data_IF_556184902863
#
_entry.id   IF_556184902863
#
_cell.length_a   1.000
_cell.length_b   1.000
_cell.length_c   1.000
_cell.angle_alpha   90.00
_cell.angle_beta   90.00
_cell.angle_gamma   90.00
#
_symmetry.space_group_name_H-M   'P 1'
#
loop_
_entity.id
_entity.type
_entity.pdbx_description
1 polymer ?
#
# COMPACT_ATOMS: atom_id res chain seq x y z
N UNK A 1 15.21 -12.78 -2.40
CA UNK A 1 13.32 -11.86 -3.00
C UNK A 1 13.18 -11.16 -1.89
N UNK A 2 12.80 -9.79 -2.07
CA UNK A 2 13.02 -8.90 -1.29
C UNK A 2 11.70 -8.99 0.24
N UNK A 3 11.69 -8.98 0.99
CA UNK A 3 10.89 -9.49 2.28
C UNK A 3 10.29 -7.93 2.58
N UNK A 4 8.91 -7.63 3.65
CA UNK A 4 8.53 -6.79 3.88
C UNK A 4 7.36 -7.02 4.97
N UNK A 5 7.51 -6.12 5.54
CA UNK A 5 6.22 -6.30 7.08
C UNK A 5 5.96 -4.72 7.16
N UNK A 6 4.33 -5.57 7.60
CA UNK A 6 3.72 -4.13 8.10
C UNK A 6 3.04 -4.15 9.69
N UNK A 7 3.70 -2.21 9.22
CA UNK A 7 3.06 -2.37 11.29
C UNK A 7 1.20 -2.78 11.83
N UNK A 8 1.08 -3.16 12.70
CA UNK A 8 -0.37 -2.86 12.99
C UNK A 8 -1.13 -1.38 13.16
N UNK A 9 0.16 -0.28 13.33
CA UNK A 9 -0.90 1.47 13.13
C UNK A 9 -1.04 1.56 11.29
N UNK A 10 -0.13 1.02 10.32
CA UNK A 10 -0.50 0.84 8.92
C UNK A 10 -0.99 0.11 8.83
N UNK A 11 -1.44 -1.26 8.60
CA UNK A 11 -2.92 -2.39 8.91
C UNK A 11 -4.37 -1.59 9.34
N UNK A 12 -4.34 -0.15 10.41
CA UNK A 12 -5.31 -0.71 11.01
C UNK A 12 -5.87 1.02 10.01
N UNK A 13 -5.25 1.74 10.05
CA UNK A 13 -4.97 2.72 8.83
C UNK A 13 -5.88 2.49 7.92
N UNK A 14 -4.87 1.66 6.93
CA UNK A 14 -5.81 1.24 5.66
C UNK A 14 -7.02 0.35 5.30
N UNK A 15 -7.25 -0.25 6.82
CA UNK A 15 -8.68 -0.66 6.83
C UNK A 15 -9.84 0.25 7.30
N UNK A 16 -9.39 1.17 8.20
CA UNK A 16 -9.93 2.26 8.96
C UNK A 16 -10.39 3.29 7.49
N UNK A 17 -9.49 2.89 6.70
CA UNK A 17 -10.20 4.18 5.63
C UNK A 17 -11.05 3.67 4.82
N UNK A 18 -10.68 2.52 4.43
CA UNK A 18 -11.76 1.88 3.50
C UNK A 18 -12.89 1.30 4.30
N UNK A 19 -12.95 1.18 5.35
CA UNK A 19 -14.57 1.46 6.50
C UNK A 19 -15.34 2.46 6.38
N UNK A 20 -14.33 3.58 6.09
CA UNK A 20 -14.85 5.22 6.71
C UNK A 20 -15.78 5.81 5.19
N UNK A 21 -15.42 5.08 4.06
CA UNK A 21 -15.96 5.27 2.76
C UNK A 21 -16.44 3.98 1.91
N UNK A 22 -17.20 2.84 2.62
CA UNK A 22 -17.19 1.74 1.87
C UNK A 22 -17.87 1.41 0.41
N UNK A 23 -18.87 2.93 0.16
CA UNK A 23 -19.42 3.01 -1.16
C UNK A 23 -18.70 3.40 -2.11
N UNK A 24 -17.26 3.59 -2.11
CA UNK A 24 -16.04 3.92 -3.03
C UNK A 24 -14.46 3.51 -2.76
N UNK A 25 -13.98 3.33 -3.80
CA UNK A 25 -12.61 3.07 -3.81
C UNK A 25 -11.97 4.14 -3.47
N UNK A 26 -10.63 3.69 -2.43
CA UNK A 26 -10.17 4.32 -1.63
C UNK A 26 -8.68 4.00 -1.89
N UNK A 27 -7.51 4.73 -1.91
CA UNK A 27 -6.29 4.45 -1.86
C UNK A 27 -5.24 5.35 -1.04
N UNK A 28 -3.89 5.39 -0.98
CA UNK A 28 -2.81 6.03 -0.52
C UNK A 28 -1.89 5.29 -0.74
N UNK A 29 -0.85 5.99 -0.26
CA UNK A 29 0.75 5.13 -0.23
C UNK A 29 0.97 4.88 1.16
N UNK A 30 1.78 4.21 1.36
CA UNK A 30 2.38 3.58 2.46
C UNK A 30 4.21 3.67 2.77
N UNK A 31 4.42 4.01 3.88
CA UNK A 31 5.80 4.72 4.29
C UNK A 31 6.48 4.16 5.09
N UNK A 32 7.71 3.71 4.58
CA UNK A 32 8.07 2.58 5.21
C UNK A 32 9.98 3.33 5.49
N UNK A 33 10.28 2.73 6.23
CA UNK A 33 12.00 2.59 6.64
C UNK A 33 12.79 1.35 6.01
N UNK A 34 14.32 1.53 5.71
CA UNK A 34 14.57 0.47 4.89
C UNK A 34 15.52 -0.18 6.27
N UNK A 35 15.51 -1.12 6.31
CA UNK A 35 15.98 -2.42 7.61
C UNK A 35 17.26 -2.50 7.12
N UNK A 36 18.19 -1.75 8.15
CA UNK A 36 19.55 -2.33 7.73
C UNK A 36 19.77 -3.12 9.15
N UNK A 37 19.06 -4.46 9.05
CA UNK A 37 19.76 -5.56 9.52
C UNK A 37 21.51 -6.04 9.25
N UNK A 38 22.04 -5.54 9.88
CA UNK A 38 23.59 -5.08 10.43
C UNK A 38 24.00 -7.44 10.32
N UNK A 39 24.24 -7.64 9.20
CA UNK A 39 25.15 -8.79 8.49
C UNK A 39 23.75 -9.14 7.49
N UNK A 40 22.59 -9.51 7.35
CA UNK A 40 22.35 -9.69 6.26
C UNK A 40 21.85 -9.20 5.17
N UNK A 41 22.22 -9.38 3.97
CA UNK A 41 22.45 -9.26 2.53
C UNK A 41 20.71 -9.02 2.00
N UNK A 42 19.50 -9.62 2.90
CA UNK A 42 18.03 -9.35 2.43
C UNK A 42 17.61 -8.08 2.51
N UNK A 43 16.93 -7.66 1.74
CA UNK A 43 16.45 -6.43 1.03
C UNK A 43 15.12 -6.25 1.95
N UNK A 44 14.85 -6.01 3.08
CA UNK A 44 13.93 -6.33 3.49
C UNK A 44 12.78 -4.20 4.19
N UNK A 45 12.02 -4.77 4.06
CA UNK A 45 11.10 -3.24 3.49
C UNK A 45 10.58 -3.06 4.96
N UNK A 46 10.43 -2.34 5.94
CA UNK A 46 9.45 -2.28 7.03
C UNK A 46 8.55 -1.26 6.78
N UNK A 47 7.46 -1.55 6.56
CA UNK A 47 6.15 -0.48 6.47
C UNK A 47 5.57 0.23 7.59
N UNK A 48 6.38 1.23 8.29
CA UNK A 48 5.73 1.48 9.69
C UNK A 48 4.12 2.84 9.63
N UNK A 49 4.28 3.47 8.61
CA UNK A 49 2.94 3.91 8.42
C UNK A 49 2.46 3.86 7.05
N UNK A 50 1.49 4.72 6.77
CA UNK A 50 0.51 4.91 5.74
C UNK A 50 0.21 5.72 5.73
N UNK A 51 -0.13 6.74 4.71
CA UNK A 51 -1.09 7.92 4.24
C UNK A 51 -2.27 8.07 3.29
N UNK A 52 -3.54 7.87 3.85
CA UNK A 52 -4.61 7.82 3.34
C UNK A 52 -5.18 8.92 2.21
N UNK A 53 -5.09 8.72 1.23
CA UNK A 53 -5.18 9.85 -0.04
C UNK A 53 -6.20 10.52 -0.39
N UNK A 54 -7.33 10.01 -1.10
CA UNK A 54 -8.32 10.14 -2.02
C UNK A 54 -9.62 8.94 -1.49
N UNK A 55 -10.80 8.89 -1.59
CA UNK A 55 -12.22 8.30 -1.67
C UNK A 55 -12.81 8.33 -2.76
N UNK A 56 -12.69 9.18 -3.69
CA UNK A 56 -13.21 9.74 -5.01
C UNK A 56 -12.03 10.21 -6.04
N UNK A 57 -12.21 9.98 -7.25
CA UNK A 57 -11.91 10.46 -8.29
C UNK A 57 -10.35 9.82 -8.32
N UNK A 58 -10.14 8.41 -8.15
CA UNK A 58 -8.78 8.09 -7.80
C UNK A 58 -7.67 8.48 -9.56
N UNK A 59 -8.09 8.61 -10.42
CA UNK A 59 -7.22 8.75 -11.56
C UNK A 59 -6.98 9.85 -12.18
N UNK A 60 -7.33 11.25 -11.52
CA UNK A 60 -7.02 12.56 -11.27
C UNK A 60 -5.64 12.81 -10.77
N UNK A 61 -4.16 12.82 -12.19
CA UNK A 61 -3.50 13.10 -11.96
C UNK A 61 -2.68 14.19 -11.18
N UNK A 62 -3.51 15.45 -11.48
CA UNK A 62 -2.88 16.76 -10.40
C UNK A 62 -2.93 16.58 -8.88
N UNK A 63 -3.59 16.38 -8.36
CA UNK A 63 -3.73 16.22 -7.47
C UNK A 63 -3.16 14.97 -6.78
N UNK A 64 -2.86 14.08 -7.26
CA UNK A 64 -1.86 12.67 -6.82
C UNK A 64 -0.41 13.49 -6.66
N UNK A 65 0.03 13.99 -8.03
CA UNK A 65 1.59 14.38 -8.13
C UNK A 65 1.85 15.66 -6.92
N UNK A 66 0.79 16.60 -6.38
CA UNK A 66 1.08 17.34 -5.35
C UNK A 66 0.98 16.81 -4.06
N UNK A 67 -0.03 15.36 -3.97
CA UNK A 67 0.01 15.20 -2.35
C UNK A 67 1.23 13.96 -2.19
N UNK A 68 1.80 13.17 -3.75
CA UNK A 68 3.25 12.23 -3.47
C UNK A 68 4.18 13.41 -3.24
N UNK A 69 3.74 14.91 -3.50
CA UNK A 69 5.88 16.02 -3.70
C UNK A 69 5.26 16.00 -2.20
N UNK A 70 4.20 16.51 -1.66
CA UNK A 70 3.67 16.91 -0.06
C UNK A 70 4.38 16.16 0.65
N UNK A 71 4.23 14.83 0.38
CA UNK A 71 4.67 13.27 1.60
C UNK A 71 5.92 12.89 1.27
N UNK A 72 6.54 13.12 0.27
CA UNK A 72 8.05 13.29 -0.17
C UNK A 72 8.45 14.06 0.68
N UNK A 73 8.28 15.39 0.63
CA UNK A 73 8.86 16.95 1.56
C UNK A 73 8.82 16.43 3.18
N UNK A 74 7.92 15.96 3.70
CA UNK A 74 7.38 15.88 4.86
C UNK A 74 8.11 14.58 5.47
N UNK A 75 8.76 13.19 4.47
CA UNK A 75 9.59 12.28 4.62
C UNK A 75 10.40 12.77 4.77
N UNK A 76 11.18 13.74 3.86
CA UNK A 76 12.38 14.78 4.56
C UNK A 76 12.93 14.73 5.59
N UNK A 77 11.86 15.71 5.97
CA UNK A 77 12.07 16.39 7.45
C UNK A 77 12.14 15.41 8.48
N UNK A 78 11.83 13.86 7.99
CA UNK A 78 12.01 13.00 9.56
C UNK A 78 13.09 12.65 9.80
N UNK A 79 13.26 12.83 11.19
CA UNK A 79 14.27 11.98 11.52
C UNK A 79 14.94 10.51 11.09
N UNK A 80 13.94 9.88 10.97
CA UNK A 80 13.74 8.56 10.62
C UNK A 80 14.46 8.09 9.10
N UNK A 81 14.64 8.71 8.12
CA UNK A 81 14.66 8.92 6.59
C UNK A 81 13.73 7.74 6.13
N UNK A 82 12.21 8.15 6.69
CA UNK A 82 11.14 7.72 6.08
C UNK A 82 11.03 7.91 4.14
N UNK A 83 10.96 7.02 3.67
CA UNK A 83 10.51 6.85 2.27
C UNK A 83 8.98 6.26 2.26
N UNK A 84 8.43 7.18 0.77
CA UNK A 84 7.16 6.51 0.02
C UNK A 84 7.90 5.20 -0.36
N UNK A 85 7.37 4.23 0.02
CA UNK A 85 7.43 2.30 -0.16
C UNK A 85 6.44 1.92 -1.04
N UNK A 86 5.55 2.01 -1.09
CA UNK A 86 4.12 1.50 -1.59
C UNK A 86 2.66 2.55 -2.02
N UNK A 87 1.82 1.71 -2.37
CA UNK A 87 0.59 2.20 -3.32
C UNK A 87 -0.51 1.20 -2.30
N UNK A 88 -1.45 1.47 -1.43
CA UNK A 88 -2.51 0.67 -1.44
C UNK A 88 -4.05 0.86 -1.99
N UNK A 89 -4.80 0.79 -2.47
CA UNK A 89 -6.06 0.57 -3.32
C UNK A 89 -6.96 -0.30 -2.87
N UNK A 90 -8.10 -0.20 -2.41
CA UNK A 90 -9.27 -0.94 -2.15
C UNK A 90 -10.09 -0.76 -3.01
N UNK A 91 -10.65 -1.24 -4.01
CA UNK A 91 -11.80 -1.25 -5.03
C UNK A 91 -13.40 -0.88 -4.33
N UNK A 92 -14.15 -0.07 -5.18
CA UNK A 92 -15.98 -0.12 -4.83
C UNK A 92 -16.23 -1.60 -4.76
N UNK A 93 -15.54 -2.65 -5.53
CA UNK A 93 -16.73 -4.14 -5.63
C UNK A 93 -15.58 -4.63 -4.81
N UNK A 94 -17.06 -5.21 -3.64
CA UNK A 94 -16.49 -6.47 -2.89
C UNK A 94 -15.55 -7.68 -3.23
N UNK A 95 -15.63 -8.26 -4.54
CA UNK A 95 -15.43 -9.37 -5.10
C UNK A 95 -14.16 -8.60 -6.18
N UNK A 96 -13.99 -7.53 -6.69
CA UNK A 96 -12.54 -7.37 -7.35
C UNK A 96 -11.28 -6.67 -6.60
N UNK A 97 -10.63 -7.61 -6.64
CA UNK A 97 -9.54 -7.77 -5.83
C UNK A 97 -8.29 -7.78 -7.15
N UNK A 98 -9.00 -7.57 -7.88
CA UNK A 98 -7.50 -6.61 -9.12
C UNK A 98 -6.90 -5.53 -9.20
N UNK A 99 -5.82 -5.00 -9.33
CA UNK A 99 -5.44 -3.76 -8.84
C UNK A 99 -5.50 -3.02 -10.81
N UNK A 100 -6.58 -1.72 -10.45
CA UNK A 100 -6.48 -1.51 -11.94
C UNK A 100 -5.20 -0.21 -12.39
N UNK A 101 -5.65 0.46 -13.43
CA UNK A 101 -4.85 1.10 -14.24
C UNK A 101 -4.37 2.23 -13.72
N UNK A 102 -5.09 3.09 -12.75
CA UNK A 102 -4.19 3.81 -11.86
C UNK A 102 -3.35 3.64 -10.75
N UNK A 103 -3.33 2.24 -10.66
CA UNK A 103 -2.19 1.61 -9.24
C UNK A 103 -0.86 1.18 -10.28
N UNK A 104 -1.14 0.80 -11.19
CA UNK A 104 -0.39 0.48 -12.60
C UNK A 104 0.52 1.83 -12.46
N UNK A 105 0.11 3.11 -13.04
CA UNK A 105 0.47 4.40 -13.05
C UNK A 105 0.89 4.77 -12.30
N UNK A 106 0.84 4.74 -11.05
CA UNK A 106 1.03 5.16 -9.28
C UNK A 106 2.47 4.55 -9.25
N UNK A 107 2.31 3.21 -9.31
CA UNK A 107 3.31 2.40 -9.22
C UNK A 107 4.69 2.66 -10.00
N UNK A 108 4.35 2.78 -11.73
CA UNK A 108 5.40 2.96 -12.58
C UNK A 108 6.09 4.14 -12.09
N UNK A 109 5.76 5.11 -11.72
CA UNK A 109 5.95 6.86 -11.25
C UNK A 109 6.46 6.46 -10.02
N UNK A 110 6.36 5.59 -8.74
CA UNK A 110 7.09 5.41 -7.50
C UNK A 110 8.36 4.49 -7.96
N UNK A 111 8.19 4.18 -8.73
CA UNK A 111 9.54 3.44 -9.09
C UNK A 111 10.10 4.07 -10.04
N UNK A 112 9.56 4.74 -10.53
CA UNK A 112 11.46 5.85 -11.61
C UNK A 112 11.97 6.63 -10.75
N UNK A 113 11.11 7.01 -9.59
CA UNK A 113 11.51 8.29 -8.40
C UNK A 113 11.98 6.96 -7.49
N UNK A 114 12.15 5.74 -7.39
CA UNK A 114 12.96 5.35 -6.14
C UNK A 114 14.24 4.16 -7.25
N UNK A 115 15.44 4.93 -6.45
CA UNK A 115 16.61 4.35 -6.91
C UNK A 115 16.23 1.92 -6.25
N UNK A 116 15.55 2.02 -5.50
CA UNK A 116 16.02 0.38 -5.11
C UNK A 116 14.64 -0.39 -5.18
N UNK A 117 14.43 -1.41 -6.08
CA UNK A 117 13.17 -2.20 -6.40
C UNK A 117 12.58 -2.25 -5.06
N UNK A 118 11.33 -1.05 -4.77
CA UNK A 118 10.73 -1.09 -3.40
C UNK A 118 9.45 -2.16 -3.84
N UNK A 119 8.78 -2.32 -3.26
CA UNK A 119 7.67 -3.52 -3.10
C UNK A 119 6.63 -2.47 -3.04
N UNK A 120 6.22 -2.39 -3.99
CA UNK A 120 4.78 -1.90 -4.96
C UNK A 120 3.52 -2.07 -4.04
N UNK A 121 3.50 -2.21 -2.95
CA UNK A 121 1.83 -3.22 -2.26
C UNK A 121 0.85 -2.94 -2.68
N UNK A 122 0.35 -3.10 -3.51
CA UNK A 122 -1.31 -2.85 -4.25
C UNK A 122 -1.73 -3.42 -3.11
N UNK A 123 -2.73 -3.28 -2.05
CA UNK A 123 -3.52 -4.05 -0.88
C UNK A 123 -5.22 -3.90 -1.40
N UNK A 124 -5.80 -4.53 -1.58
CA UNK A 124 -7.07 -4.57 -1.74
C UNK A 124 -8.25 -5.58 -0.89
N UNK A 125 -9.48 -4.97 -0.24
CA UNK A 125 -9.48 -4.80 1.01
C UNK A 125 -10.42 -6.05 0.66
N UNK A 126 -10.95 -7.45 0.56
CA UNK A 126 -12.56 -7.40 0.25
C UNK A 126 -13.37 -7.76 1.54
N UNK A 127 -14.46 -6.45 2.02
CA UNK A 127 -14.98 -6.35 2.63
C UNK A 127 -16.14 -6.81 2.75
N UNK A 128 -16.60 -7.61 3.23
CA UNK A 128 -18.18 -8.15 3.01
C UNK A 128 -19.37 -7.04 3.88
N UNK A 129 -19.90 -6.21 2.83
CA UNK A 129 -21.11 -5.34 4.00
C UNK A 129 -21.91 -5.69 4.30
N UNK A 130 -22.06 -7.20 4.63
CA UNK A 130 -23.44 -7.64 5.29
C UNK A 130 -22.85 -8.49 6.53
N UNK A 131 -21.78 -9.09 6.69
CA UNK A 131 -20.95 -9.35 8.08
C UNK A 131 -19.52 -8.92 8.25
N UNK A 132 -19.08 -8.11 8.90
CA UNK A 132 -17.64 -8.06 8.77
C UNK A 132 -17.07 -9.06 9.79
N UNK A 133 -16.18 -9.83 9.09
CA UNK A 133 -16.27 -11.22 9.58
C UNK A 133 -14.30 -10.83 10.41
N UNK A 134 -14.50 -10.59 11.80
CA UNK A 134 -13.55 -10.28 12.28
C UNK A 134 -12.75 -11.40 12.38
N UNK A 135 -12.54 -12.44 11.35
CA UNK A 135 -11.32 -13.67 11.50
C UNK A 135 -10.92 -13.11 10.03
N UNK A 136 -11.24 -12.19 9.26
CA UNK A 136 -10.18 -11.63 7.96
C UNK A 136 -9.90 -10.38 8.19
N UNK A 137 -10.00 -9.46 9.56
CA UNK A 137 -9.49 -8.47 9.93
C UNK A 137 -8.35 -8.69 10.99
N UNK A 138 -8.24 -9.67 11.64
CA UNK A 138 -7.40 -9.99 12.65
C UNK A 138 -6.01 -10.07 11.69
N UNK A 139 -4.59 -9.68 12.05
CA UNK A 139 -3.41 -9.72 11.66
C UNK A 139 -2.82 -11.20 11.71
N UNK A 140 -3.26 -12.11 12.58
CA UNK A 140 -3.29 -13.60 12.86
C UNK A 140 -4.85 -14.05 11.99
N UNK A 141 -5.34 -13.54 10.86
CA UNK A 141 -6.57 -14.29 10.41
C UNK A 141 -6.11 -15.68 9.58
N UNK A 142 -6.89 -16.74 9.72
CA UNK A 142 -6.29 -17.37 8.50
C UNK A 142 -6.55 -17.30 7.23
N UNK A 143 -7.03 -16.17 7.07
CA UNK A 143 -7.43 -15.47 5.26
C UNK A 143 -7.29 -13.98 5.29
N UNK A 144 -6.12 -13.63 4.75
CA UNK A 144 -5.80 -12.32 4.62
C UNK A 144 -6.34 -11.72 3.92
N UNK A 145 -7.08 -10.49 4.42
CA UNK A 145 -7.87 -9.32 3.68
C UNK A 145 -6.78 -8.39 2.63
N UNK A 146 -5.61 -8.55 2.39
CA UNK A 146 -4.77 -7.52 2.22
C UNK A 146 -3.90 -8.57 1.08
N UNK A 147 -4.17 -8.55 0.07
CA UNK A 147 -3.48 -9.04 -1.07
C UNK A 147 -2.35 -8.53 -1.87
N UNK A 148 -1.35 -9.23 -2.01
CA UNK A 148 0.02 -8.24 -2.53
C UNK A 148 0.23 -8.12 -3.77
N UNK A 149 0.68 -6.99 -4.22
CA UNK A 149 1.27 -6.86 -5.81
C UNK A 149 2.46 -6.64 -6.03
N UNK A 150 3.49 -7.33 -6.53
CA UNK A 150 4.58 -6.20 -7.30
C UNK A 150 4.73 -6.06 -9.09
N UNK A 151 5.00 -4.83 -9.33
CA UNK A 151 5.66 -4.67 -10.20
C UNK A 151 6.52 -5.68 -11.00
N UNK A 152 6.40 -6.16 -11.87
CA UNK A 152 7.07 -7.05 -12.89
C UNK A 152 6.66 -6.90 -14.45
N UNK A 153 7.99 -6.42 -15.11
CA UNK A 153 7.32 -5.99 -16.61
C UNK A 153 6.13 -5.50 -17.16
N UNK A 154 6.13 -3.92 -16.24
CA UNK A 154 5.00 -3.33 -16.22
C UNK A 154 3.51 -3.63 -15.89
N UNK A 155 3.25 -5.00 -15.60
CA UNK A 155 2.55 -5.87 -14.94
C UNK A 155 2.50 -5.83 -13.33
N UNK A 156 1.19 -5.44 -12.39
CA UNK A 156 1.25 -5.81 -11.17
C UNK A 156 0.85 -7.67 -11.29
N UNK A 157 1.72 -8.21 -10.70
CA UNK A 157 1.55 -10.08 -10.62
C UNK A 157 1.61 -10.21 -8.75
N UNK A 158 0.62 -10.78 -8.47
CA UNK A 158 0.84 -11.19 -7.17
C UNK A 158 1.67 -11.52 -6.54
N UNK A 159 1.63 -11.25 -5.63
CA UNK A 159 3.13 -11.99 -4.44
C UNK A 159 2.28 -12.77 -3.34
N UNK A 160 3.06 -13.78 -2.99
CA UNK A 160 2.35 -15.16 -2.05
C UNK A 160 2.80 -14.02 -0.49
N UNK A 161 1.52 -13.53 -0.18
CA UNK A 161 2.01 -13.23 1.63
C UNK A 161 2.09 -14.81 2.77
N UNK A 162 3.27 -15.14 2.65
CA UNK A 162 3.74 -16.22 3.60
C UNK A 162 3.21 -15.30 4.91
#
# INVERSE_FOLDING_TARGET
MATFTLSTQAYCKILLHALKYPHSAVNGVMLGEKSKIAGDSSNSIQIVDVVPLFHRWLSLSTPLEIALSQIDLFCQTQTKNLKIVGYYQANERLKDNSPDQTALKVMEKLTSLSCENILIMSCIIELSYTQVDNSKISLEADSNCLHAFCLQDQKLRPKETG
#
